data_IF_497366753635
#
_entry.id   IF_497366753635
#
_cell.length_a   1.000
_cell.length_b   1.000
_cell.length_c   1.000
_cell.angle_alpha   90.00
_cell.angle_beta   90.00
_cell.angle_gamma   90.00
#
_symmetry.space_group_name_H-M   'P 1'
#
loop_
_entity.id
_entity.type
_entity.pdbx_description
1 polymer ?
#
# COMPACT_ATOMS: atom_id res chain seq x y z
N UNK A 1 15.73 1.50 -0.71
CA UNK A 1 15.46 -0.10 -0.90
C UNK A 1 14.75 0.14 -2.25
N UNK A 2 15.53 -0.62 -2.68
CA UNK A 2 15.24 -2.11 -4.28
C UNK A 2 13.80 -3.03 -4.00
N UNK A 3 12.90 -2.77 -4.92
CA UNK A 3 11.72 -3.30 -5.07
C UNK A 3 12.27 -4.71 -6.67
N UNK A 4 10.98 -5.35 -6.77
CA UNK A 4 11.54 -6.29 -7.72
C UNK A 4 10.04 -6.26 -8.51
N UNK A 5 10.66 -5.84 -9.75
CA UNK A 5 8.48 -5.85 -10.70
C UNK A 5 8.38 -6.89 -11.03
N UNK A 6 7.02 -7.46 -12.15
CA UNK A 6 6.89 -8.17 -12.57
C UNK A 6 7.54 -8.82 -13.58
N UNK A 7 8.11 -8.18 -14.13
CA UNK A 7 9.11 -8.44 -15.33
C UNK A 7 10.69 -8.89 -14.99
N UNK A 8 10.65 -8.77 -13.11
CA UNK A 8 12.34 -9.42 -12.65
C UNK A 8 12.77 -8.16 -12.57
N UNK A 9 12.60 -6.61 -13.09
CA UNK A 9 13.30 -5.74 -13.16
C UNK A 9 13.29 -5.10 -11.82
N UNK A 10 14.46 -4.27 -11.34
CA UNK A 10 14.82 -3.66 -10.29
C UNK A 10 14.08 -2.39 -10.42
N UNK A 11 13.46 -1.72 -9.14
CA UNK A 11 13.22 -0.03 -9.45
C UNK A 11 12.88 0.35 -7.64
N UNK A 12 13.34 1.27 -7.31
CA UNK A 12 13.38 1.70 -5.89
C UNK A 12 11.81 2.35 -5.99
N UNK A 13 11.89 1.69 -4.54
CA UNK A 13 10.75 1.49 -3.37
C UNK A 13 10.60 3.07 -3.48
N UNK A 14 8.94 3.52 -3.72
CA UNK A 14 8.61 4.92 -3.86
C UNK A 14 7.28 4.74 -2.89
N UNK A 15 7.86 5.59 -1.58
CA UNK A 15 6.50 5.68 -1.25
C UNK A 15 5.57 6.35 -1.55
N UNK A 16 5.46 7.28 -2.20
CA UNK A 16 4.32 8.06 -2.53
C UNK A 16 3.66 7.51 -3.97
N UNK A 17 4.03 6.49 -4.49
CA UNK A 17 2.98 5.72 -5.57
C UNK A 17 2.59 4.82 -4.80
N UNK A 18 2.79 4.23 -3.43
CA UNK A 18 1.94 3.68 -2.65
C UNK A 18 0.60 4.46 -2.01
N UNK A 19 1.14 5.93 -1.65
CA UNK A 19 0.24 6.88 -1.50
C UNK A 19 -1.02 6.86 -2.03
N UNK A 20 -0.34 7.07 -3.44
CA UNK A 20 -1.00 7.53 -4.60
C UNK A 20 -2.49 6.78 -4.96
N UNK A 21 -1.69 5.03 -4.76
CA UNK A 21 -2.74 3.62 -5.34
C UNK A 21 -3.42 3.69 -4.29
N UNK A 22 -3.12 4.03 -3.36
CA UNK A 22 -4.27 4.09 -1.93
C UNK A 22 -5.63 4.98 -2.43
N UNK A 23 -5.02 6.15 -2.11
CA UNK A 23 -5.79 7.33 -2.19
C UNK A 23 -6.58 7.33 -3.46
N UNK A 24 -6.19 6.66 -4.90
CA UNK A 24 -7.65 6.22 -5.69
C UNK A 24 -8.77 5.52 -5.21
N UNK A 25 -7.83 4.53 -4.55
CA UNK A 25 -9.04 3.48 -4.02
C UNK A 25 -9.95 3.96 -3.17
N UNK A 26 -9.29 5.32 -2.41
CA UNK A 26 -10.21 5.55 -0.99
C UNK A 26 -10.94 6.85 -1.39
N UNK A 27 -10.79 7.11 -2.81
CA UNK A 27 -11.66 8.26 -3.81
C UNK A 27 -12.72 7.55 -4.50
N UNK A 28 -12.58 6.13 -4.72
CA UNK A 28 -13.69 5.48 -5.20
C UNK A 28 -14.45 4.58 -4.07
N UNK A 29 -14.71 5.05 -2.92
CA UNK A 29 -15.70 4.59 -2.27
C UNK A 29 -16.80 6.27 -1.64
N UNK A 30 -17.92 6.04 -0.73
CA UNK A 30 -18.03 6.69 -0.26
C UNK A 30 -17.59 7.38 0.69
N UNK A 31 -18.16 8.71 0.79
CA UNK A 31 -17.06 9.75 1.87
C UNK A 31 -16.80 9.23 3.16
N UNK A 32 -18.45 8.62 3.52
CA UNK A 32 -18.69 7.92 5.04
C UNK A 32 -17.74 7.22 5.52
N UNK A 33 -17.14 6.50 4.59
CA UNK A 33 -16.08 5.24 4.89
C UNK A 33 -14.77 5.54 4.19
N UNK A 34 -13.95 6.66 3.69
CA UNK A 34 -12.92 6.87 3.04
C UNK A 34 -12.22 6.80 4.40
N UNK A 35 -11.10 6.61 4.13
CA UNK A 35 -9.90 7.20 5.29
C UNK A 35 -9.25 8.29 4.90
N UNK A 36 -8.95 8.79 6.42
CA UNK A 36 -8.26 10.45 6.10
C UNK A 36 -6.78 10.28 5.68
N UNK A 37 -6.36 11.43 4.83
CA UNK A 37 -4.92 11.42 4.17
C UNK A 37 -3.85 10.88 5.47
N UNK A 38 -4.14 11.19 6.42
CA UNK A 38 -3.33 10.90 7.50
C UNK A 38 -2.89 9.92 7.93
N UNK A 39 -3.91 8.51 7.79
CA UNK A 39 -3.94 7.25 7.62
C UNK A 39 -3.55 6.34 6.85
N UNK A 40 -3.91 6.98 5.90
CA UNK A 40 -3.60 6.94 4.43
C UNK A 40 -1.85 6.50 4.65
N UNK A 41 -1.49 7.72 4.73
CA UNK A 41 0.57 7.93 4.94
C UNK A 41 0.64 7.14 5.86
N UNK A 42 0.25 6.95 7.06
CA UNK A 42 0.56 6.26 8.04
C UNK A 42 0.74 4.57 7.80
N UNK A 43 -0.59 4.25 7.12
CA UNK A 43 -0.75 3.10 6.53
C UNK A 43 0.40 2.44 5.37
N UNK A 44 0.90 3.30 4.42
CA UNK A 44 2.33 3.42 3.67
C UNK A 44 3.33 3.28 4.65
N UNK A 45 3.35 4.20 5.38
CA UNK A 45 4.32 3.96 6.09
C UNK A 45 5.05 2.48 6.71
N UNK A 46 3.72 2.36 7.62
CA UNK A 46 3.88 0.39 8.08
C UNK A 46 4.11 0.01 6.93
N UNK A 47 3.72 -0.20 6.08
CA UNK A 47 4.44 -0.89 4.64
C UNK A 47 5.43 -0.81 4.40
N UNK A 48 6.53 0.30 4.51
CA UNK A 48 7.88 0.84 3.64
C UNK A 48 8.74 -0.39 5.06
N UNK A 49 8.28 -0.12 6.48
CA UNK A 49 8.89 -0.68 7.58
C UNK A 49 9.04 -2.01 7.21
N UNK A 50 7.39 -2.84 6.74
CA UNK A 50 7.81 -4.09 6.87
C UNK A 50 8.34 -4.76 5.70
N UNK A 51 8.85 -3.80 4.80
CA UNK A 51 9.48 -4.25 3.64
C UNK A 51 11.18 -4.02 3.87
N UNK A 52 11.19 -3.32 4.56
CA UNK A 52 12.45 -2.77 5.23
C UNK A 52 12.79 -3.97 5.98
N UNK A 53 12.15 -4.48 6.74
CA UNK A 53 12.26 -5.70 7.87
C UNK A 53 12.72 -6.89 7.11
N UNK A 54 12.13 -7.33 5.67
CA UNK A 54 12.05 -8.50 5.37
C UNK A 54 13.77 -8.81 5.22
N UNK A 55 14.94 -7.58 5.23
CA UNK A 55 16.29 -8.15 4.61
C UNK A 55 16.49 -8.46 3.25
N UNK A 56 15.73 -8.11 2.48
CA UNK A 56 15.70 -8.19 0.84
C UNK A 56 14.91 -7.42 0.59
N UNK A 57 14.94 -7.80 -0.87
CA UNK A 57 14.29 -6.43 -2.04
C UNK A 57 12.73 -7.52 -2.28
N UNK A 58 11.39 -6.76 -1.96
CA UNK A 58 10.31 -7.71 -2.26
C UNK A 58 9.99 -7.04 -3.27
N UNK A 59 9.15 -8.58 -3.92
CA UNK A 59 8.22 -8.39 -4.89
C UNK A 59 7.24 -7.61 -4.90
N UNK A 60 6.79 -6.59 -6.12
CA UNK A 60 5.41 -5.97 -5.99
C UNK A 60 4.98 -6.98 -5.36
N UNK A 61 4.18 -7.75 -5.87
CA UNK A 61 2.75 -8.37 -5.01
C UNK A 61 2.88 -8.59 -3.73
N UNK A 62 4.10 -8.81 -3.33
CA UNK A 62 4.29 -8.85 -1.72
C UNK A 62 4.16 -7.40 -1.31
N UNK A 63 4.17 -6.69 -1.90
CA UNK A 63 4.18 -4.94 -1.28
C UNK A 63 2.46 -4.78 -1.34
N UNK A 64 1.43 -5.28 -2.45
CA UNK A 64 0.61 -4.94 -2.83
C UNK A 64 -0.12 -5.82 -1.61
N UNK A 65 -0.17 -7.13 -1.34
CA UNK A 65 -0.18 -7.64 -0.07
C UNK A 65 -0.39 -7.03 1.30
N UNK A 66 0.76 -6.48 1.32
CA UNK A 66 0.67 -6.49 2.63
C UNK A 66 0.22 -4.71 2.46
N UNK A 67 -0.04 -3.91 1.47
CA UNK A 67 -0.99 -2.42 1.81
C UNK A 67 -2.26 -3.03 1.82
N UNK A 68 -3.23 -4.47 1.11
CA UNK A 68 -4.07 -4.68 1.41
C UNK A 68 -4.68 -5.12 2.84
N UNK A 69 -3.66 -5.82 3.48
CA UNK A 69 -3.52 -6.16 5.13
C UNK A 69 -3.91 -5.57 6.01
N UNK A 70 -2.70 -3.90 5.41
CA UNK A 70 -2.99 -3.03 6.26
C UNK A 70 -3.91 -2.00 6.50
N UNK A 71 -4.55 -1.81 5.22
CA UNK A 71 -6.01 -1.51 4.80
C UNK A 71 -7.11 -2.08 5.43
N UNK A 72 -7.38 -3.36 5.70
CA UNK A 72 -8.03 -4.09 6.20
C UNK A 72 -8.00 -3.81 7.73
N UNK A 73 -6.49 -3.88 8.15
CA UNK A 73 -6.17 -4.03 9.76
C UNK A 73 -6.85 -2.75 10.07
N UNK A 74 -6.84 -1.45 9.17
CA UNK A 74 -7.79 -0.55 9.89
C UNK A 74 -8.93 -0.41 9.84
N UNK A 75 -9.87 -1.62 9.20
CA UNK A 75 -11.20 -1.17 9.45
C UNK A 75 -11.84 -1.25 7.87
N UNK A 76 -11.04 -0.35 7.01
CA UNK A 76 -11.06 0.15 6.03
C UNK A 76 -11.92 -0.81 4.34
N UNK A 77 -12.47 -1.46 5.51
CA UNK A 77 -12.96 -3.13 3.81
C UNK A 77 -13.41 -2.36 2.66
N UNK A 78 -13.79 -1.43 2.41
CA UNK A 78 -14.42 -0.79 1.35
C UNK A 78 -13.48 -0.33 0.63
N UNK A 79 -12.37 0.32 1.10
CA UNK A 79 -11.02 0.65 0.53
C UNK A 79 -10.67 -0.23 -0.04
N UNK A 80 -10.09 -1.81 0.94
CA UNK A 80 -9.53 -2.26 0.40
C UNK A 80 -9.88 -3.15 -0.89
N UNK A 81 -11.68 -3.28 -0.76
CA UNK A 81 -12.01 -4.14 -2.13
C UNK A 81 -11.51 -3.06 -3.15
N UNK A 82 -11.37 -1.97 -3.28
CA UNK A 82 -11.42 -0.94 -4.49
C UNK A 82 -9.44 -1.20 -4.94
N UNK A 83 -8.77 -1.17 -3.75
CA UNK A 83 -7.39 -1.85 -4.04
C UNK A 83 -7.03 -2.73 -5.12
N UNK A 84 -7.94 -3.76 -4.05
CA UNK A 84 -7.82 -4.98 -5.33
C UNK A 84 -7.80 -4.41 -6.52
#
# INVERSE_FOLDING_TARGET
MKIIKRNGAEAVFDLTKIITAITKANEAVEESVRMTPLQIERISQSVEISCEEMGRSPAVEEIQDLVEKAIMAHGAFEVAKQYI
#
